data_IF_711531548419
#
_entry.id   IF_711531548419
#
_cell.length_a   1.000
_cell.length_b   1.000
_cell.length_c   1.000
_cell.angle_alpha   90.00
_cell.angle_beta   90.00
_cell.angle_gamma   90.00
#
_symmetry.space_group_name_H-M   'P 1'
#
loop_
_entity.id
_entity.type
_entity.pdbx_description
1 polymer ?
#
# COMPACT_ATOMS: atom_id res chain seq x y z
N UNK A 1 2.70 52.12 1.48
CA UNK A 1 3.67 50.85 0.68
C UNK A 1 3.92 50.00 1.42
N UNK A 2 4.44 49.80 3.22
CA UNK A 2 5.00 48.68 3.82
C UNK A 2 4.16 47.72 4.61
N UNK A 3 2.50 48.24 4.19
CA UNK A 3 2.03 47.17 4.86
C UNK A 3 0.81 45.90 3.59
N UNK A 4 1.07 46.45 2.54
CA UNK A 4 0.94 45.79 1.30
C UNK A 4 2.43 45.01 1.25
N UNK A 5 3.31 44.74 1.34
CA UNK A 5 4.50 44.14 1.02
C UNK A 5 4.09 42.86 2.41
N UNK A 6 3.70 43.08 3.74
CA UNK A 6 3.65 42.11 4.32
C UNK A 6 2.69 41.25 4.00
N UNK A 7 1.55 41.66 3.91
CA UNK A 7 0.41 40.74 3.48
C UNK A 7 0.62 39.57 2.37
N UNK A 8 1.61 40.02 1.35
CA UNK A 8 2.01 39.36 0.24
C UNK A 8 3.25 38.54 0.62
N UNK A 9 4.17 38.73 1.49
CA UNK A 9 4.89 37.74 1.95
C UNK A 9 4.10 36.63 2.79
N UNK A 10 3.03 37.05 3.73
CA UNK A 10 1.92 35.77 4.40
C UNK A 10 1.65 35.55 3.65
N UNK A 11 0.99 35.59 2.51
CA UNK A 11 0.04 34.39 1.59
C UNK A 11 1.12 33.93 0.86
N UNK A 12 2.50 34.45 0.26
CA UNK A 12 3.25 33.19 -0.33
C UNK A 12 3.80 32.13 0.59
N UNK A 13 3.84 32.11 1.64
CA UNK A 13 4.54 31.57 2.64
C UNK A 13 3.45 30.43 2.56
N UNK A 14 1.94 30.79 3.28
CA UNK A 14 1.26 29.88 2.61
C UNK A 14 0.87 29.11 1.79
N UNK A 15 0.98 29.72 0.47
CA UNK A 15 0.88 28.93 -0.79
C UNK A 15 1.97 28.25 -0.79
N UNK A 16 3.04 28.53 -0.68
CA UNK A 16 4.88 27.43 -0.66
C UNK A 16 4.35 26.16 0.68
N UNK A 17 3.57 26.46 1.40
CA UNK A 17 3.51 25.62 2.79
C UNK A 17 2.59 24.72 1.75
N UNK A 18 1.37 25.53 1.23
CA UNK A 18 -0.09 24.65 0.31
C UNK A 18 0.68 23.69 -0.69
N UNK A 19 1.58 24.11 -1.12
CA UNK A 19 2.21 23.44 -2.57
C UNK A 19 3.05 22.30 -1.91
N UNK A 20 4.10 22.47 -0.75
CA UNK A 20 4.99 21.50 -0.22
C UNK A 20 3.99 20.29 0.59
N UNK A 21 2.62 20.50 0.81
CA UNK A 21 1.65 19.68 1.10
C UNK A 21 1.15 18.43 0.11
N UNK A 22 1.24 19.15 -1.30
CA UNK A 22 0.61 18.91 -2.51
C UNK A 22 2.08 17.84 -3.64
N UNK A 23 3.28 18.19 -2.73
CA UNK A 23 4.17 17.47 -3.36
C UNK A 23 4.70 16.11 -3.36
N UNK A 24 4.18 15.40 -1.96
CA UNK A 24 4.00 14.30 -1.26
C UNK A 24 3.56 13.06 -2.15
N UNK A 25 2.83 13.33 -3.21
CA UNK A 25 2.17 12.74 -3.83
C UNK A 25 2.59 12.41 -4.75
N UNK A 26 3.55 11.32 -4.69
CA UNK A 26 5.04 10.29 -5.47
C UNK A 26 3.91 9.27 -6.26
N UNK A 27 3.92 9.58 -7.89
CA UNK A 27 3.27 8.79 -8.49
C UNK A 27 4.30 7.70 -8.74
N UNK A 28 4.63 6.79 -7.58
CA UNK A 28 5.09 5.38 -8.36
C UNK A 28 4.11 4.42 -8.64
N UNK A 29 4.93 3.86 -9.62
CA UNK A 29 3.84 2.21 -9.62
C UNK A 29 3.43 1.63 -8.63
N UNK A 30 2.17 1.62 -8.80
CA UNK A 30 1.73 1.16 -7.57
C UNK A 30 1.45 -0.69 -7.82
N UNK A 31 2.33 -1.62 -6.52
CA UNK A 31 1.79 -1.97 -6.68
C UNK A 31 0.66 -3.15 -6.18
N UNK A 32 0.00 -3.67 -7.39
CA UNK A 32 -1.73 -4.18 -6.96
C UNK A 32 -1.58 -5.61 -6.96
N UNK A 33 -2.00 -6.73 -5.99
CA UNK A 33 -1.60 -8.11 -5.97
C UNK A 33 -3.15 -8.51 -5.91
N UNK A 34 -3.62 -9.12 -6.45
CA UNK A 34 -5.02 -10.01 -6.14
C UNK A 34 -4.73 -11.40 -6.09
N UNK A 35 -5.25 -11.26 -5.06
CA UNK A 35 -5.82 -12.97 -4.06
C UNK A 35 -6.86 -13.35 -3.55
N UNK A 36 -7.04 -14.18 -2.37
CA UNK A 36 -7.99 -14.95 -1.99
C UNK A 36 -7.92 -14.80 -0.24
N UNK A 37 -8.99 -14.38 0.45
CA UNK A 37 -9.36 -14.25 1.47
C UNK A 37 -9.31 -16.26 2.02
N UNK A 38 -8.23 -16.27 3.15
CA UNK A 38 -8.12 -17.70 3.92
C UNK A 38 -8.45 -17.75 5.19
N UNK A 39 -8.40 -16.32 5.62
CA UNK A 39 -9.03 -15.84 7.43
C UNK A 39 -8.94 -14.89 7.45
N UNK A 40 -10.08 -14.37 8.68
CA UNK A 40 -10.45 -13.58 8.52
C UNK A 40 -11.67 -13.06 8.19
N UNK A 41 -12.68 -12.07 8.72
CA UNK A 41 -14.13 -10.99 8.19
C UNK A 41 -13.37 -9.98 7.16
N UNK A 42 -13.96 -10.51 6.03
CA UNK A 42 -14.08 -9.34 4.73
C UNK A 42 -14.47 -8.25 5.07
N UNK A 43 -13.41 -7.39 4.55
CA UNK A 43 -13.50 -5.83 4.97
C UNK A 43 -12.73 -5.18 3.77
N UNK A 44 -13.40 -4.05 3.30
CA UNK A 44 -12.37 -2.85 2.68
C UNK A 44 -11.96 -2.04 4.15
N UNK A 45 -10.40 -1.55 3.33
CA UNK A 45 -9.42 -1.20 4.31
C UNK A 45 -8.77 -0.43 3.94
N UNK A 46 -8.41 0.90 4.43
CA UNK A 46 -7.48 2.00 4.15
C UNK A 46 -6.16 1.68 4.93
N UNK A 47 -4.92 1.98 4.10
CA UNK A 47 -3.79 2.17 5.40
C UNK A 47 -3.37 0.45 6.44
N UNK A 48 -3.86 -0.12 5.92
CA UNK A 48 -3.85 -1.47 6.67
C UNK A 48 -2.18 -1.89 6.74
N UNK A 49 -2.00 -3.09 7.47
CA UNK A 49 -0.34 -2.95 7.88
C UNK A 49 0.04 -4.03 7.80
N UNK A 50 0.80 -4.84 6.45
CA UNK A 50 1.06 -6.00 6.49
C UNK A 50 2.18 -6.54 7.75
N UNK A 51 1.49 -7.31 8.49
CA UNK A 51 2.56 -8.16 9.62
C UNK A 51 3.63 -8.75 9.65
N UNK A 52 3.68 -10.01 8.34
CA UNK A 52 3.99 -11.01 7.80
C UNK A 52 3.98 -11.10 6.27
N UNK A 53 4.95 -11.57 5.48
CA UNK A 53 4.37 -12.34 4.37
C UNK A 53 5.02 -13.94 4.47
N UNK A 54 4.65 -14.62 4.24
CA UNK A 54 4.65 -16.24 4.68
C UNK A 54 4.29 -17.24 2.91
N UNK A 55 5.27 -18.46 3.63
CA UNK A 55 4.46 -19.76 2.54
C UNK A 55 4.94 -19.52 1.41
N UNK A 56 6.12 -18.03 0.60
CA UNK A 56 6.11 -18.20 -0.38
C UNK A 56 6.55 -19.23 -0.94
N UNK A 57 5.82 -19.56 -2.01
CA UNK A 57 6.28 -21.16 -3.05
C UNK A 57 6.25 -20.54 -4.57
N UNK A 58 7.49 -20.76 -5.08
CA UNK A 58 7.57 -20.81 -6.66
C UNK A 58 6.55 -21.51 -7.21
N UNK A 59 6.08 -21.41 -8.54
CA UNK A 59 5.51 -22.49 -9.27
C UNK A 59 6.37 -22.75 -10.25
N UNK A 60 6.02 -23.88 -10.56
CA UNK A 60 7.02 -24.79 -11.66
C UNK A 60 7.78 -24.13 -12.36
N UNK A 61 7.52 -22.62 -13.03
CA UNK A 61 8.13 -21.52 -13.88
C UNK A 61 9.30 -21.75 -13.25
N UNK A 62 9.63 -21.10 -12.02
CA UNK A 62 10.12 -20.23 -11.35
C UNK A 62 9.69 -18.80 -11.48
N UNK A 63 8.36 -18.28 -12.46
CA UNK A 63 7.66 -16.77 -13.27
C UNK A 63 7.58 -16.36 -12.00
N UNK A 64 6.58 -17.05 -10.94
CA UNK A 64 5.71 -16.48 -9.70
C UNK A 64 5.82 -17.16 -8.57
N UNK A 65 5.50 -16.29 -7.78
CA UNK A 65 5.67 -16.90 -6.50
C UNK A 65 4.14 -16.80 -5.87
N UNK A 66 4.00 -17.50 -4.88
CA UNK A 66 2.23 -17.44 -4.29
C UNK A 66 2.83 -17.67 -2.86
N UNK A 67 2.13 -16.49 -2.57
CA UNK A 67 2.65 -16.31 -1.17
C UNK A 67 1.17 -15.87 -0.08
N UNK A 68 1.11 -15.98 1.39
CA UNK A 68 0.37 -15.66 2.42
C UNK A 68 0.57 -14.34 3.38
N UNK A 69 0.41 -13.39 3.20
CA UNK A 69 0.11 -12.19 3.21
C UNK A 69 -0.80 -11.82 4.62
N UNK A 70 -0.48 -11.63 6.30
CA UNK A 70 -1.59 -11.72 7.44
C UNK A 70 -1.11 -10.34 7.63
N UNK A 71 -2.21 -9.31 7.50
CA UNK A 71 -2.72 -8.25 7.26
C UNK A 71 -3.57 -7.47 8.46
N UNK A 72 -3.01 -6.84 8.92
CA UNK A 72 -4.03 -5.71 10.20
C UNK A 72 -5.03 -4.85 9.49
N UNK A 73 -6.02 -5.04 9.86
CA UNK A 73 -6.82 -3.72 9.31
C UNK A 73 -7.61 -3.27 10.04
N UNK A 74 -6.93 -2.35 11.14
CA UNK A 74 -7.61 -1.65 11.78
C UNK A 74 -8.10 -2.74 12.96
N UNK A 75 -7.25 -4.03 13.00
CA UNK A 75 -7.44 -4.69 14.26
C UNK A 75 -8.20 -6.10 13.81
N UNK A 76 -8.84 -5.92 12.46
CA UNK A 76 -9.33 -7.36 12.45
C UNK A 76 -7.60 -7.78 11.53
N UNK A 77 -7.84 -9.19 11.78
CA UNK A 77 -6.25 -10.10 11.00
C UNK A 77 -7.15 -10.62 9.84
N UNK A 78 -6.75 -10.35 8.94
CA UNK A 78 -6.49 -11.13 7.13
C UNK A 78 -5.97 -11.53 6.80
N UNK A 79 -5.48 -13.06 6.49
CA UNK A 79 -4.61 -13.73 5.90
C UNK A 79 -5.42 -13.91 4.06
N UNK A 80 -4.02 -13.48 3.47
CA UNK A 80 -4.58 -13.28 1.83
C UNK A 80 -3.57 -14.51 1.06
N UNK A 81 -4.17 -15.18 0.72
CA UNK A 81 -3.05 -15.88 -0.48
C UNK A 81 -3.33 -15.55 -1.81
N UNK A 82 -1.80 -14.85 -2.57
CA UNK A 82 -1.86 -14.20 -3.33
C UNK A 82 -0.70 -14.89 -3.76
N UNK A 83 -0.77 -14.61 -5.68
CA UNK A 83 0.36 -14.64 -6.21
C UNK A 83 0.63 -13.85 -7.20
N UNK A 84 2.08 -13.14 -7.33
CA UNK A 84 2.75 -12.55 -8.38
C UNK A 84 4.14 -12.76 -9.33
N UNK A 85 4.01 -12.05 -10.35
CA UNK A 85 5.56 -12.34 -10.86
C UNK A 85 7.02 -12.18 -9.90
N UNK A 86 8.17 -12.59 -10.27
CA UNK A 86 8.99 -13.19 -8.96
C UNK A 86 9.93 -11.17 -9.72
N UNK A 87 9.57 -10.74 -10.63
CA UNK A 87 9.65 -9.50 -10.69
C UNK A 87 9.70 -8.35 -9.78
N UNK A 88 7.90 -8.59 -9.16
CA UNK A 88 7.30 -7.93 -7.97
C UNK A 88 7.79 -8.05 -6.40
N UNK A 89 8.32 -7.26 -5.83
CA UNK A 89 8.68 -7.40 -4.57
C UNK A 89 7.44 -8.01 -3.51
N UNK A 90 7.63 -8.98 -2.97
CA UNK A 90 6.73 -9.89 -1.77
C UNK A 90 6.31 -8.35 -1.03
N UNK A 91 5.24 -8.86 -0.38
CA UNK A 91 4.81 -7.90 0.86
C UNK A 91 5.78 -7.75 1.92
N UNK A 92 5.83 -6.62 2.96
CA UNK A 92 6.78 -6.87 3.71
C UNK A 92 6.31 -6.44 4.61
N UNK A 93 7.06 -7.01 6.25
CA UNK A 93 6.47 -6.00 7.24
C UNK A 93 6.66 -4.76 7.55
N UNK A 94 5.68 -3.98 7.79
CA UNK A 94 5.54 -2.70 7.79
C UNK A 94 4.88 -1.91 6.14
N UNK A 95 4.72 -2.57 5.50
CA UNK A 95 4.45 -2.06 4.31
C UNK A 95 2.64 -1.81 4.41
N UNK A 96 2.80 -0.29 4.04
CA UNK A 96 0.74 -0.57 4.28
C UNK A 96 0.24 0.05 2.89
N UNK A 97 -1.13 -0.94 3.08
CA UNK A 97 -1.83 -1.43 1.80
C UNK A 97 -3.11 -0.82 2.12
N UNK A 98 -3.61 -0.73 0.75
CA UNK A 98 -5.16 -0.42 0.90
C UNK A 98 -5.84 -2.36 0.15
N UNK A 99 -6.72 -2.48 1.41
CA UNK A 99 -7.54 -3.76 1.09
C UNK A 99 -9.19 -3.26 0.51
N UNK A 100 -9.35 -3.85 -1.14
CA UNK A 100 -10.19 -3.96 -1.54
C UNK A 100 -10.76 -5.46 -1.67
N UNK A 101 -12.13 -5.25 -1.33
CA UNK A 101 -12.70 -7.00 -1.50
C UNK A 101 -13.49 -6.56 -2.37
N UNK A 102 -13.24 -7.79 -3.49
CA UNK A 102 -14.49 -7.63 -5.19
C UNK A 102 -15.19 -8.56 -4.01
N UNK A 103 -15.15 -9.40 -3.71
CA UNK A 103 -16.60 -10.21 -3.53
C UNK A 103 -16.16 -10.70 -1.55
N UNK A 104 -16.83 -11.76 -0.86
CA UNK A 104 -16.68 -12.68 0.36
C UNK A 104 -15.17 -13.13 0.37
N UNK A 105 -14.53 -13.58 -0.64
CA UNK A 105 -13.20 -14.10 -0.84
C UNK A 105 -12.26 -13.79 -1.96
N UNK A 106 -12.68 -12.76 -3.02
CA UNK A 106 -11.68 -11.84 -3.70
C UNK A 106 -11.17 -10.71 -3.29
N UNK A 107 -9.94 -10.71 -3.10
CA UNK A 107 -9.52 -9.32 -2.59
C UNK A 107 -8.64 -8.89 -3.22
N UNK A 108 -8.24 -7.48 -3.41
CA UNK A 108 -7.31 -7.00 -3.89
C UNK A 108 -6.75 -6.33 -2.88
N UNK A 109 -5.21 -6.39 -2.91
CA UNK A 109 -4.39 -5.55 -1.87
C UNK A 109 -3.41 -4.55 -3.16
N UNK A 110 -3.28 -3.18 -2.29
CA UNK A 110 -2.69 -1.99 -3.35
C UNK A 110 -1.81 -1.48 -2.23
N UNK A 111 -0.49 -1.87 -2.69
CA UNK A 111 0.97 -1.11 -1.70
C UNK A 111 0.73 0.47 -1.71
N UNK A 112 0.89 0.99 -0.66
CA UNK A 112 1.05 2.38 -0.47
C UNK A 112 2.42 2.93 -0.11
N UNK A 113 3.12 3.19 -1.57
CA UNK A 113 4.54 3.70 -1.39
C UNK A 113 5.50 2.54 -1.87
N UNK A 114 6.60 2.63 -1.89
CA UNK A 114 8.20 1.82 -2.24
C UNK A 114 8.04 0.43 -1.04
N UNK A 115 8.09 -0.83 -2.10
CA UNK A 115 8.23 -1.67 -1.19
C UNK A 115 9.10 -1.43 0.09
N UNK A 116 9.21 -2.12 0.96
CA UNK A 116 10.16 -2.29 2.55
C UNK A 116 11.08 -2.64 2.51
N UNK A 117 11.32 -3.68 1.38
CA UNK A 117 12.67 -4.55 1.27
C UNK A 117 13.01 -4.43 -0.62
N UNK A 118 14.16 -4.37 -0.83
CA UNK A 118 14.65 -4.69 -2.03
C UNK A 118 14.53 -6.32 -2.35
N UNK A 119 14.34 -6.71 -3.75
CA UNK A 119 14.24 -7.92 -4.02
C UNK A 119 15.87 -8.95 -3.22
#
# INVERSE_FOLDING_TARGET
MRDAVRGTVAVLAVLLLALGYFSFGGNGVQDTFHGVLVEGRPLNSTNAVVLADTNCTPDQTGTRLTCTAIIDAQGEILKVRYTHPVEVPCLARGDKVNILMNSTSSVEIVRLGAPSMEH
#
